data_IF_642570603574
#
_entry.id   IF_642570603574
#
_cell.length_a   1.000
_cell.length_b   1.000
_cell.length_c   1.000
_cell.angle_alpha   90.00
_cell.angle_beta   90.00
_cell.angle_gamma   90.00
#
_symmetry.space_group_name_H-M   'P 1'
#
loop_
_entity.id
_entity.type
_entity.pdbx_description
1 polymer ?
#
# COMPACT_ATOMS: atom_id res chain seq x y z
N UNK A 1 -12.23 42.02 -7.79
CA UNK A 1 -12.59 42.08 -9.40
C UNK A 1 -11.14 42.95 -10.11
N UNK A 2 -10.64 41.85 -11.35
CA UNK A 2 -10.35 40.57 -10.99
C UNK A 2 -9.07 40.18 -11.42
N UNK A 3 -8.04 38.87 -11.62
CA UNK A 3 -6.76 39.27 -11.94
C UNK A 3 -7.04 37.68 -12.05
N UNK A 4 -7.73 37.32 -12.83
CA UNK A 4 -7.80 35.84 -12.51
C UNK A 4 -8.85 35.13 -14.52
N UNK A 5 -8.10 35.80 -15.19
CA UNK A 5 -8.04 34.98 -16.58
C UNK A 5 -6.38 34.64 -17.26
N UNK A 6 -6.09 33.79 -16.68
CA UNK A 6 -4.79 33.38 -17.38
C UNK A 6 -5.70 32.37 -17.72
N UNK A 7 -5.51 32.30 -19.13
CA UNK A 7 -6.05 31.44 -20.14
C UNK A 7 -5.14 30.32 -19.86
N UNK A 8 -5.64 28.94 -19.30
CA UNK A 8 -4.87 27.81 -19.52
C UNK A 8 -4.26 27.37 -20.60
N UNK A 9 -3.20 27.62 -21.03
CA UNK A 9 -2.52 26.62 -22.19
C UNK A 9 -2.11 25.55 -21.78
N UNK A 10 -2.66 24.61 -22.25
CA UNK A 10 -1.93 23.23 -21.66
C UNK A 10 -0.32 22.81 -22.67
N UNK A 11 0.47 22.50 -21.59
CA UNK A 11 1.86 22.01 -21.57
C UNK A 11 2.10 21.05 -23.36
N UNK A 12 0.29 19.70 -23.14
CA UNK A 12 0.77 18.99 -23.97
C UNK A 12 0.07 19.30 -25.01
N UNK A 13 1.26 19.23 -25.70
CA UNK A 13 0.25 18.85 -27.58
C UNK A 13 -0.75 17.43 -27.67
N UNK A 14 -1.66 17.99 -27.43
CA UNK A 14 -2.84 16.90 -27.91
C UNK A 14 -2.92 16.17 -29.39
N UNK A 15 -2.40 17.25 -30.30
CA UNK A 15 -2.31 16.94 -31.78
C UNK A 15 -1.55 15.78 -32.09
N UNK A 16 -0.58 15.98 -31.40
CA UNK A 16 0.92 14.87 -31.38
C UNK A 16 1.28 13.95 -31.62
N UNK A 17 0.06 12.89 -31.64
CA UNK A 17 -0.42 11.90 -31.43
C UNK A 17 0.03 10.81 -30.42
N UNK A 18 -0.46 10.21 -29.99
CA UNK A 18 0.51 8.61 -29.35
C UNK A 18 1.30 8.16 -29.72
N UNK A 19 2.86 7.86 -29.16
CA UNK A 19 3.39 6.72 -29.68
C UNK A 19 2.53 5.54 -29.27
N UNK A 20 2.40 4.82 -29.78
CA UNK A 20 1.72 4.00 -29.95
C UNK A 20 2.87 2.45 -30.11
N UNK A 21 3.93 2.66 -30.36
CA UNK A 21 5.13 1.56 -29.57
C UNK A 21 4.96 1.17 -28.27
N UNK A 22 4.22 1.86 -27.10
CA UNK A 22 4.07 1.39 -25.64
C UNK A 22 2.88 0.54 -26.05
N UNK A 23 2.05 0.22 -26.91
CA UNK A 23 0.43 -0.18 -26.90
C UNK A 23 0.80 -2.33 -26.96
N UNK A 24 2.21 -2.32 -27.19
CA UNK A 24 2.76 -3.75 -27.32
C UNK A 24 3.53 -4.22 -25.66
N UNK A 25 3.55 -3.29 -24.99
CA UNK A 25 3.77 -3.60 -23.50
C UNK A 25 2.81 -4.53 -23.07
N UNK A 26 2.95 -5.75 -23.27
CA UNK A 26 2.05 -6.66 -22.08
C UNK A 26 2.74 -6.64 -21.30
N UNK A 27 1.48 -6.49 -19.95
CA UNK A 27 2.22 -6.93 -18.48
C UNK A 27 2.43 -8.54 -18.56
N UNK A 28 4.09 -8.97 -18.54
CA UNK A 28 4.27 -9.79 -18.06
C UNK A 28 4.04 -10.86 -16.51
N UNK A 29 3.06 -11.21 -16.70
CA UNK A 29 1.84 -11.57 -15.66
C UNK A 29 2.39 -12.32 -14.05
N UNK A 30 2.20 -11.67 -13.29
CA UNK A 30 2.32 -12.20 -11.66
C UNK A 30 3.41 -11.86 -11.14
N UNK A 31 3.21 -10.71 -10.30
CA UNK A 31 3.57 -10.14 -8.97
C UNK A 31 2.23 -11.18 -8.09
N UNK A 32 3.44 -11.72 -7.11
CA UNK A 32 2.57 -11.81 -6.14
C UNK A 32 3.53 -11.83 -4.92
N UNK A 33 3.16 -10.87 -3.81
CA UNK A 33 4.06 -10.51 -2.51
C UNK A 33 4.25 -12.01 -1.32
N UNK A 34 4.59 -12.01 -1.10
CA UNK A 34 5.03 -13.04 -0.07
C UNK A 34 4.33 -12.76 1.19
N UNK A 35 3.05 -13.15 1.61
CA UNK A 35 1.63 -13.18 2.39
C UNK A 35 0.42 -13.65 2.31
N UNK A 36 0.04 -13.45 1.22
CA UNK A 36 -1.21 -14.21 1.19
C UNK A 36 -1.45 -15.88 1.61
N UNK A 37 -2.63 -15.85 2.40
CA UNK A 37 -3.06 -16.86 3.07
C UNK A 37 -3.01 -18.08 2.89
N UNK A 38 -2.76 -19.53 2.81
CA UNK A 38 -2.54 -20.45 2.10
C UNK A 38 -4.16 -21.14 1.93
N UNK A 39 -3.93 -21.62 0.78
CA UNK A 39 -5.17 -22.74 -0.33
C UNK A 39 -4.39 -23.55 -0.84
N UNK A 40 -3.76 -24.56 -0.02
CA UNK A 40 -3.83 -25.89 -0.17
C UNK A 40 -4.08 -26.69 -1.64
N UNK A 41 -3.18 -27.05 -2.21
CA UNK A 41 -2.91 -28.69 -2.93
C UNK A 41 -3.68 -29.05 -4.19
N UNK A 42 -3.59 -30.00 -5.17
CA UNK A 42 -2.97 -30.80 -5.92
C UNK A 42 -1.93 -31.17 -6.79
N UNK A 43 -1.94 -32.67 -6.81
CA UNK A 43 -0.42 -32.49 -7.10
C UNK A 43 -0.13 -33.70 -8.72
N UNK A 44 0.97 -33.45 -9.23
CA UNK A 44 1.45 -34.53 -9.88
C UNK A 44 2.15 -33.87 -10.59
N UNK A 45 3.80 -33.81 -10.51
CA UNK A 45 4.64 -35.07 -10.16
C UNK A 45 5.45 -35.60 -11.41
N UNK A 46 6.59 -36.02 -12.00
CA UNK A 46 7.53 -36.52 -12.41
C UNK A 46 8.51 -35.12 -13.68
N UNK A 47 9.64 -34.77 -13.22
CA UNK A 47 10.85 -35.78 -13.09
C UNK A 47 11.11 -35.70 -14.92
N UNK A 48 12.15 -34.65 -14.91
CA UNK A 48 12.57 -35.02 -16.09
C UNK A 48 13.96 -36.61 -16.34
N UNK A 49 14.13 -36.88 -17.41
CA UNK A 49 15.53 -36.95 -17.85
C UNK A 49 15.74 -36.71 -19.20
N UNK A 50 16.96 -36.50 -19.79
CA UNK A 50 17.66 -36.27 -20.90
C UNK A 50 17.60 -37.49 -22.25
N UNK A 51 18.53 -36.87 -23.07
CA UNK A 51 19.67 -37.40 -24.01
C UNK A 51 18.80 -37.53 -25.43
N UNK A 52 19.75 -36.79 -26.78
CA UNK A 52 19.60 -36.80 -27.42
C UNK A 52 21.17 -36.79 -27.83
N UNK A 53 21.83 -37.27 -28.36
CA UNK A 53 23.18 -37.40 -28.98
C UNK A 53 22.90 -37.55 -30.65
N UNK A 54 23.29 -36.60 -31.22
CA UNK A 54 23.33 -37.00 -32.87
C UNK A 54 24.37 -36.24 -33.16
N UNK A 55 25.41 -37.21 -33.73
CA UNK A 55 26.78 -37.37 -34.19
C UNK A 55 26.17 -37.57 -35.91
N UNK A 56 26.57 -37.16 -36.79
CA UNK A 56 26.24 -37.01 -38.22
C UNK A 56 27.48 -36.29 -38.80
N UNK A 57 27.93 -36.71 -39.63
CA UNK A 57 29.56 -36.02 -40.18
C UNK A 57 28.87 -35.70 -41.99
N UNK A 58 30.36 -34.99 -42.18
CA UNK A 58 30.78 -34.37 -43.09
C UNK A 58 30.07 -33.58 -44.48
N UNK A 59 29.93 -32.19 -44.26
CA UNK A 59 30.31 -31.77 -45.55
C UNK A 59 30.69 -30.33 -45.55
N UNK A 60 32.07 -29.95 -46.00
CA UNK A 60 33.18 -29.14 -46.25
C UNK A 60 32.67 -27.74 -47.06
N UNK A 61 32.50 -26.83 -46.51
CA UNK A 61 33.06 -25.55 -46.82
C UNK A 61 33.16 -24.22 -45.65
N UNK A 62 34.60 -24.02 -46.02
CA UNK A 62 35.57 -22.82 -45.76
C UNK A 62 34.32 -21.40 -45.61
N UNK A 63 34.09 -20.43 -44.59
CA UNK A 63 33.91 -19.02 -45.05
C UNK A 63 34.87 -18.70 -43.24
N UNK A 64 35.86 -18.46 -43.32
CA UNK A 64 36.30 -17.32 -42.51
C UNK A 64 35.81 -16.04 -41.94
N UNK A 65 35.05 -16.20 -40.66
CA UNK A 65 35.13 -14.98 -40.02
C UNK A 65 34.94 -15.45 -38.55
N UNK A 66 36.07 -15.44 -38.05
CA UNK A 66 36.21 -15.05 -36.85
C UNK A 66 36.07 -13.40 -36.50
N UNK A 67 34.68 -13.25 -35.94
CA UNK A 67 34.35 -11.42 -35.63
C UNK A 67 35.45 -10.92 -34.58
N UNK A 68 36.64 -10.70 -35.32
CA UNK A 68 38.06 -9.68 -34.20
C UNK A 68 37.04 -8.93 -33.42
N UNK A 69 37.21 -9.23 -32.16
CA UNK A 69 37.21 -8.51 -31.14
C UNK A 69 38.51 -7.45 -31.37
N UNK A 70 37.86 -6.14 -31.31
CA UNK A 70 38.97 -5.04 -31.37
C UNK A 70 40.12 -5.92 -30.40
N UNK A 71 41.04 -6.28 -30.34
CA UNK A 71 41.91 -6.00 -29.47
C UNK A 71 42.51 -4.69 -29.18
N UNK A 72 41.99 -3.92 -27.91
CA UNK A 72 42.45 -3.36 -27.42
C UNK A 72 43.88 -3.02 -27.51
N UNK A 73 44.71 -2.31 -27.74
CA UNK A 73 46.29 -2.04 -26.94
C UNK A 73 46.26 -2.28 -25.97
N UNK A 74 47.55 -2.80 -26.14
CA UNK A 74 48.35 -3.28 -24.16
C UNK A 74 47.85 -2.07 -23.14
N UNK A 75 48.30 -1.50 -23.94
CA UNK A 75 48.24 0.13 -23.13
C UNK A 75 46.75 0.60 -22.51
N UNK A 76 46.02 0.60 -23.69
CA UNK A 76 44.48 0.70 -23.26
C UNK A 76 43.94 -0.01 -22.48
N UNK A 77 44.46 -1.39 -22.22
CA UNK A 77 43.72 -2.32 -21.74
C UNK A 77 44.21 -1.74 -20.25
N UNK A 78 45.95 -1.50 -19.96
CA UNK A 78 46.41 -1.26 -18.86
C UNK A 78 45.55 -0.14 -18.51
N UNK A 79 45.27 0.89 -18.86
CA UNK A 79 44.57 1.87 -18.49
C UNK A 79 43.16 2.23 -18.03
N UNK A 80 42.54 0.99 -18.41
CA UNK A 80 41.19 0.61 -18.18
C UNK A 80 41.47 -0.21 -16.91
N UNK A 81 42.31 -0.73 -16.65
CA UNK A 81 42.68 -1.57 -15.16
C UNK A 81 42.46 -0.45 -14.06
N UNK A 82 43.45 0.70 -14.31
CA UNK A 82 44.28 1.85 -13.49
C UNK A 82 42.22 2.45 -13.22
N UNK A 83 42.21 2.88 -14.29
CA UNK A 83 40.64 3.64 -14.11
C UNK A 83 39.71 2.70 -12.98
N UNK A 84 39.42 1.52 -13.49
CA UNK A 84 38.64 0.94 -12.95
C UNK A 84 38.82 0.72 -11.05
N UNK A 85 40.37 0.31 -10.86
CA UNK A 85 40.54 0.17 -9.54
C UNK A 85 40.42 1.34 -8.83
N UNK A 86 40.65 2.60 -9.58
CA UNK A 86 40.38 4.01 -8.93
C UNK A 86 38.74 4.41 -8.51
N UNK A 87 38.18 4.02 -9.86
CA UNK A 87 36.70 3.79 -9.23
C UNK A 87 36.11 2.80 -8.15
N UNK A 88 36.87 2.04 -8.27
CA UNK A 88 36.31 0.58 -7.25
C UNK A 88 36.54 1.85 -5.89
N UNK A 89 37.69 2.07 -5.54
CA UNK A 89 38.00 3.13 -4.37
C UNK A 89 37.13 3.83 -4.44
N UNK A 90 36.26 4.93 -5.16
CA UNK A 90 35.71 5.53 -5.17
C UNK A 90 34.34 5.25 -4.76
N UNK A 91 34.13 4.27 -5.56
CA UNK A 91 32.40 3.61 -4.99
C UNK A 91 32.65 3.27 -3.69
N UNK A 92 33.70 2.56 -2.99
CA UNK A 92 34.10 2.09 -1.08
C UNK A 92 33.85 3.48 -0.86
N UNK A 93 34.47 4.66 -1.19
CA UNK A 93 34.77 6.06 -0.46
C UNK A 93 32.89 6.36 -0.31
N UNK A 94 32.39 6.50 -1.76
CA UNK A 94 31.30 7.20 -1.38
C UNK A 94 29.83 6.27 -0.68
N UNK A 95 30.28 4.97 -1.01
CA UNK A 95 29.64 4.09 -0.07
C UNK A 95 29.69 4.31 1.31
N UNK A 96 30.73 4.64 1.88
CA UNK A 96 31.01 5.12 3.76
C UNK A 96 30.60 6.34 3.69
N UNK A 97 30.89 7.06 3.20
CA UNK A 97 30.41 8.87 2.72
C UNK A 97 29.04 8.88 2.93
N UNK A 98 28.18 7.82 2.13
CA UNK A 98 26.59 7.62 2.23
C UNK A 98 26.14 7.24 3.69
N UNK A 99 26.54 6.27 3.81
CA UNK A 99 26.67 5.24 5.36
C UNK A 99 26.82 6.63 6.50
N UNK A 100 28.02 6.84 6.30
CA UNK A 100 27.90 8.48 7.69
C UNK A 100 26.76 9.48 7.66
N UNK A 101 26.11 9.44 6.37
CA UNK A 101 24.94 10.45 5.86
C UNK A 101 23.91 9.91 6.94
N UNK A 102 23.26 8.58 6.41
CA UNK A 102 22.58 7.99 6.56
C UNK A 102 22.26 7.63 8.25
N UNK A 103 23.55 8.17 8.65
CA UNK A 103 23.09 7.52 10.18
C UNK A 103 23.37 9.42 10.67
N UNK A 104 23.72 10.35 9.93
CA UNK A 104 24.13 11.97 10.80
C UNK A 104 22.39 12.28 10.80
N UNK A 105 21.60 11.76 9.50
CA UNK A 105 19.94 11.90 9.19
C UNK A 105 19.55 10.93 10.60
N UNK A 106 19.29 9.49 10.42
CA UNK A 106 19.29 9.39 11.88
C UNK A 106 19.00 10.17 13.16
N UNK A 107 20.47 10.13 13.40
CA UNK A 107 20.72 11.17 14.66
C UNK A 107 20.08 12.43 14.81
N UNK A 108 19.69 13.29 13.25
CA UNK A 108 19.19 14.10 13.66
C UNK A 108 17.68 14.53 13.64
N UNK A 109 17.05 13.18 12.83
CA UNK A 109 15.67 12.79 13.58
C UNK A 109 15.67 12.38 14.65
N UNK A 110 16.14 11.68 15.48
CA UNK A 110 16.56 11.59 16.84
C UNK A 110 16.38 12.59 17.64
N UNK A 111 17.17 13.40 17.66
CA UNK A 111 17.08 14.85 18.16
C UNK A 111 16.01 15.77 17.65
N UNK A 112 15.33 15.95 16.82
CA UNK A 112 14.31 16.42 16.41
C UNK A 112 13.12 15.48 16.90
N UNK A 113 12.58 14.36 17.93
CA UNK A 113 11.94 13.36 18.19
C UNK A 113 11.64 12.89 16.87
N UNK A 114 11.69 12.78 15.89
CA UNK A 114 11.05 12.25 14.77
C UNK A 114 11.62 11.02 14.67
N UNK A 115 11.28 9.90 15.48
CA UNK A 115 11.32 8.41 15.31
C UNK A 115 10.49 7.49 15.07
N UNK A 116 10.75 6.55 14.80
CA UNK A 116 9.74 5.60 13.94
C UNK A 116 8.91 5.46 14.87
N UNK A 117 8.82 5.38 16.21
CA UNK A 117 8.09 5.27 17.15
C UNK A 117 7.04 6.19 17.52
N UNK A 118 7.83 7.43 17.23
CA UNK A 118 6.79 8.65 17.98
C UNK A 118 6.02 9.02 16.94
N UNK A 119 6.24 8.72 15.41
CA UNK A 119 5.50 9.28 14.23
C UNK A 119 4.14 8.08 14.60
N UNK A 120 5.02 6.61 14.73
CA UNK A 120 3.31 5.58 15.33
C UNK A 120 2.66 6.19 16.21
N UNK A 121 2.89 6.28 17.29
CA UNK A 121 2.38 6.88 18.19
C UNK A 121 1.34 8.13 17.78
N UNK A 122 2.00 9.09 17.03
CA UNK A 122 0.93 10.45 16.82
C UNK A 122 0.10 9.94 15.69
N UNK A 123 0.19 9.45 14.89
CA UNK A 123 -0.57 8.46 13.97
C UNK A 123 -1.59 8.00 14.73
N UNK A 124 -1.35 6.98 15.18
CA UNK A 124 -2.06 5.91 15.97
C UNK A 124 -3.20 7.19 17.03
N UNK A 125 -2.28 8.36 17.58
CA UNK A 125 -3.39 8.73 18.32
C UNK A 125 -4.39 9.81 17.52
N UNK A 126 -3.73 10.16 16.62
CA UNK A 126 -4.83 11.08 15.57
C UNK A 126 -5.49 10.17 14.88
N UNK A 127 -5.47 9.14 14.66
CA UNK A 127 -6.79 8.18 14.12
C UNK A 127 -7.72 8.11 15.26
N UNK A 128 -7.31 7.58 16.19
CA UNK A 128 -8.18 7.35 17.05
C UNK A 128 -9.25 8.66 17.70
N UNK A 129 -8.41 9.87 17.59
CA UNK A 129 -9.25 10.87 18.03
C UNK A 129 -10.26 11.38 16.89
N UNK A 130 -9.56 10.99 15.14
CA UNK A 130 -10.75 11.79 14.40
C UNK A 130 -11.41 10.45 14.57
N UNK A 131 -11.72 9.43 14.87
CA UNK A 131 -12.65 8.28 14.57
C UNK A 131 -13.52 9.05 16.37
N UNK A 132 -13.09 9.24 17.11
CA UNK A 132 -14.01 9.59 18.18
C UNK A 132 -14.52 10.97 18.03
N UNK A 133 -13.56 11.78 17.27
CA UNK A 133 -14.26 13.48 16.80
C UNK A 133 -15.38 13.30 15.58
N UNK A 134 -15.32 12.23 14.91
CA UNK A 134 -15.74 12.39 13.63
C UNK A 134 -17.60 11.87 13.81
N UNK A 135 -17.78 13.12 13.00
CA UNK A 135 -19.46 13.21 12.87
C UNK A 135 -20.39 11.78 12.34
N UNK A 136 -19.56 10.69 12.23
CA UNK A 136 -20.22 9.54 12.16
C UNK A 136 -20.06 9.12 13.49
N UNK A 137 -19.09 9.06 14.37
CA UNK A 137 -19.04 8.38 15.70
C UNK A 137 -19.95 9.30 16.63
N UNK A 138 -20.01 11.02 16.62
CA UNK A 138 -21.12 11.60 17.05
C UNK A 138 -22.55 11.72 16.97
N UNK A 139 -22.86 11.46 15.59
CA UNK A 139 -24.35 11.23 15.08
C UNK A 139 -24.49 10.05 15.54
N UNK A 140 -23.77 8.74 15.71
CA UNK A 140 -24.14 7.72 15.82
C UNK A 140 -24.74 7.65 17.65
N UNK A 141 -23.25 8.15 18.15
CA UNK A 141 -23.59 8.19 19.82
C UNK A 141 -24.69 9.09 20.14
N UNK A 142 -24.75 10.47 19.66
CA UNK A 142 -26.10 10.73 19.31
C UNK A 142 -27.17 10.66 19.59
N UNK A 143 -27.03 9.49 18.32
CA UNK A 143 -28.60 8.54 17.69
C UNK A 143 -28.83 7.92 18.58
N UNK A 144 -27.98 7.29 19.13
CA UNK A 144 -28.15 6.32 20.12
C UNK A 144 -28.41 6.79 21.46
N UNK A 145 -28.20 7.72 21.85
CA UNK A 145 -28.42 8.67 23.37
C UNK A 145 -30.28 8.45 22.99
N UNK A 146 -30.31 9.62 22.10
CA UNK A 146 -31.90 10.07 21.32
C UNK A 146 -32.77 9.02 21.27
N UNK A 147 -32.50 7.72 20.67
CA UNK A 147 -33.56 6.33 20.85
C UNK A 147 -33.60 6.29 22.47
N UNK A 148 -32.25 5.78 23.07
CA UNK A 148 -32.20 5.42 24.23
C UNK A 148 -33.07 6.58 25.12
N UNK A 149 -33.32 7.59 24.95
CA UNK A 149 -33.83 8.63 25.67
C UNK A 149 -35.13 8.47 25.39
N UNK A 150 -35.99 8.51 24.25
CA UNK A 150 -36.95 7.91 23.35
C UNK A 150 -37.55 6.47 23.73
N UNK A 151 -36.77 5.72 23.67
CA UNK A 151 -36.78 4.45 24.28
C UNK A 151 -37.42 4.18 25.95
N UNK A 152 -36.44 4.86 26.64
CA UNK A 152 -37.05 4.94 28.42
C UNK A 152 -38.32 5.91 28.53
N UNK A 153 -37.99 6.85 27.76
CA UNK A 153 -40.03 7.60 28.02
C UNK A 153 -40.52 6.64 27.48
N UNK A 154 -41.05 5.99 26.41
CA UNK A 154 -42.04 5.05 26.12
C UNK A 154 -42.38 3.80 26.94
N UNK A 155 -40.96 3.12 27.38
CA UNK A 155 -41.04 2.48 28.60
C UNK A 155 -41.66 2.95 29.62
N UNK A 156 -41.79 3.74 30.29
CA UNK A 156 -42.22 4.33 31.24
C UNK A 156 -43.54 4.93 31.15
N UNK A 157 -43.61 5.34 29.79
CA UNK A 157 -45.07 5.40 29.50
C UNK A 157 -46.04 4.44 29.88
N UNK A 158 -45.56 3.29 28.89
CA UNK A 158 -46.16 2.02 29.03
C UNK A 158 -46.23 1.14 30.16
N UNK A 159 -45.15 1.29 31.06
CA UNK A 159 -45.21 1.01 32.69
C UNK A 159 -46.50 1.90 33.51
N UNK A 160 -46.44 3.46 33.55
CA UNK A 160 -47.88 4.01 33.66
C UNK A 160 -49.19 3.67 33.78
N UNK A 161 -49.20 3.55 32.23
CA UNK A 161 -50.44 2.76 31.61
C UNK A 161 -51.06 1.47 31.75
N UNK A 162 -50.48 0.70 32.42
CA UNK A 162 -50.13 -0.95 33.16
C UNK A 162 -50.92 -0.43 33.97
N UNK A 163 -49.84 0.57 35.15
CA UNK A 163 -50.51 0.69 36.66
C UNK A 163 -51.34 1.35 36.43
N UNK A 164 -52.04 2.42 35.60
CA UNK A 164 -53.31 3.04 35.47
C UNK A 164 -54.22 2.39 35.51
N UNK A 165 -54.32 1.14 34.58
CA UNK A 165 -55.19 -0.02 34.10
C UNK A 165 -55.29 -1.21 35.40
N UNK A 166 -54.55 -1.36 35.94
CA UNK A 166 -55.23 -1.87 37.25
C UNK A 166 -55.48 -1.23 38.54
N UNK A 167 -55.01 0.00 38.79
CA UNK A 167 -55.93 1.13 39.72
C UNK A 167 -56.94 0.78 39.13
N UNK A 168 -57.78 1.56 38.09
CA UNK A 168 -58.85 1.55 37.18
C UNK A 168 -59.46 0.12 37.64
N UNK A 169 -59.13 -1.05 37.52
CA UNK A 169 -59.93 -2.30 38.16
C UNK A 169 -60.05 -2.06 39.13
N UNK A 170 -59.05 -2.10 40.76
CA UNK A 170 -58.99 -2.23 41.79
C UNK A 170 -60.11 -1.26 42.08
N UNK A 171 -59.70 0.06 41.82
CA UNK A 171 -61.64 1.07 41.90
C UNK A 171 -62.80 0.38 41.29
N UNK A 172 -63.03 0.05 40.37
CA UNK A 172 -64.10 -0.54 40.26
C UNK A 172 -64.82 -1.65 40.97
N UNK A 173 -63.41 -2.47 41.61
CA UNK A 173 -63.94 -3.54 42.26
C UNK A 173 -64.35 -3.33 43.97
N UNK A 174 -63.89 -1.77 44.27
CA UNK A 174 -64.53 -1.50 45.53
C UNK A 174 -65.42 -0.31 45.31
N UNK A 175 -65.74 -0.35 44.71
CA UNK A 175 -67.43 0.70 44.23
C UNK A 175 -68.18 -0.27 43.80
N UNK A 176 -67.94 -1.20 43.62
CA UNK A 176 -69.08 -2.48 43.40
C UNK A 176 -69.81 -3.11 45.10
N UNK A 177 -68.80 -2.87 45.85
CA UNK A 177 -69.00 -3.43 47.18
C UNK A 177 -69.49 -2.63 48.21
N UNK A 178 -69.44 -1.11 48.00
CA UNK A 178 -70.36 -0.36 48.67
C UNK A 178 -72.03 0.48 48.33
N UNK A 179 -72.29 -0.54 47.49
CA UNK A 179 -72.98 -0.33 46.79
C UNK A 179 -74.50 -0.84 46.86
#
# INVERSE_FOLDING_TARGET
MDALEQEYKSPFDFEQGVNSSYLYLSPSVIVTPPGSPHVTVTARGAVRPDSITEVGEDAVMSVTVSPSVPTLTEEEQEELRDELLKLEDEVVTLSQVLAAKEKQVADIKRKLGITPLNELKQNISKSWQEVTTSTAYKKTSEGLSVAGQKATAAFTSMGSAISRKFEDVRLQSISNYFG
#
